data_IF_844984240366
#
_entry.id   IF_844984240366
#
_cell.length_a   1.000
_cell.length_b   1.000
_cell.length_c   1.000
_cell.angle_alpha   90.00
_cell.angle_beta   90.00
_cell.angle_gamma   90.00
#
_symmetry.space_group_name_H-M   'P 1'
#
loop_
_entity.id
_entity.type
_entity.pdbx_description
1 polymer ?
#
# COMPACT_ATOMS: atom_id res chain seq x y z
N UNK A 1 -4.21 24.70 -2.63
CA UNK A 1 -5.66 25.29 -3.45
C UNK A 1 -5.68 26.52 -4.63
N UNK A 2 -4.86 27.26 -4.20
CA UNK A 2 -4.70 28.57 -4.68
C UNK A 2 -5.00 28.86 -6.48
N UNK A 3 -4.50 27.70 -6.67
CA UNK A 3 -4.64 27.71 -8.22
C UNK A 3 -5.42 26.71 -9.34
N UNK A 4 -6.33 26.17 -8.16
CA UNK A 4 -7.03 24.85 -8.37
C UNK A 4 -7.96 24.99 -9.82
N UNK A 5 -8.26 26.34 -9.92
CA UNK A 5 -9.08 26.87 -11.31
C UNK A 5 -8.22 25.96 -12.26
N UNK A 6 -6.94 26.29 -12.68
CA UNK A 6 -5.99 25.77 -13.40
C UNK A 6 -6.30 24.25 -13.73
N UNK A 7 -6.12 23.27 -12.79
CA UNK A 7 -7.04 21.97 -12.86
C UNK A 7 -7.94 21.86 -12.98
N UNK A 8 -9.15 22.45 -13.01
CA UNK A 8 -10.77 22.41 -13.48
C UNK A 8 -10.19 22.90 -14.84
N UNK A 9 -9.86 23.52 -14.94
CA UNK A 9 -10.15 24.24 -16.30
C UNK A 9 -9.12 22.48 -17.40
N UNK A 10 -8.46 22.39 -17.13
CA UNK A 10 -7.83 21.12 -17.91
C UNK A 10 -8.62 19.98 -17.67
N UNK A 11 -9.29 19.45 -16.02
CA UNK A 11 -10.58 18.55 -16.67
C UNK A 11 -11.32 18.29 -16.93
N UNK A 12 -12.23 20.12 -17.71
CA UNK A 12 -13.19 20.23 -18.17
C UNK A 12 -12.67 19.88 -19.86
N UNK A 13 -11.45 19.90 -20.45
CA UNK A 13 -11.10 19.73 -21.88
C UNK A 13 -10.64 17.89 -21.61
N UNK A 14 -10.83 17.27 -20.33
CA UNK A 14 -10.94 15.90 -20.75
C UNK A 14 -12.41 15.26 -21.60
N UNK A 15 -12.06 14.25 -22.22
CA UNK A 15 -13.63 13.32 -22.59
C UNK A 15 -14.32 13.16 -21.31
N UNK A 16 -15.48 12.89 -21.85
CA UNK A 16 -16.64 12.20 -20.62
C UNK A 16 -16.57 11.65 -19.66
N UNK A 17 -16.00 10.52 -20.73
CA UNK A 17 -15.39 9.10 -19.78
C UNK A 17 -14.72 9.27 -18.67
N UNK A 18 -12.91 10.42 -19.02
CA UNK A 18 -12.68 10.39 -17.75
C UNK A 18 -13.31 11.10 -17.15
N UNK A 19 -13.69 12.63 -17.25
CA UNK A 19 -14.72 12.96 -16.47
C UNK A 19 -15.65 12.58 -15.47
N UNK A 20 -16.57 11.24 -15.60
CA UNK A 20 -17.25 10.55 -15.01
C UNK A 20 -16.13 10.03 -14.02
N UNK A 21 -15.36 9.37 -14.00
CA UNK A 21 -14.57 8.29 -13.40
C UNK A 21 -13.59 9.69 -12.41
N UNK A 22 -13.40 10.37 -12.88
CA UNK A 22 -12.79 11.63 -12.07
C UNK A 22 -13.34 11.63 -10.80
N UNK A 23 -14.71 12.37 -11.48
CA UNK A 23 -15.94 13.00 -10.67
C UNK A 23 -16.42 11.68 -9.54
N UNK A 24 -16.95 10.68 -9.69
CA UNK A 24 -17.28 9.81 -8.83
C UNK A 24 -16.30 9.05 -7.89
N UNK A 25 -14.92 8.66 -8.31
CA UNK A 25 -14.02 8.78 -7.33
C UNK A 25 -14.23 9.75 -6.56
N UNK A 26 -13.33 11.00 -6.77
CA UNK A 26 -13.25 12.33 -5.83
C UNK A 26 -14.47 12.53 -4.81
N UNK A 27 -15.48 12.05 -5.28
CA UNK A 27 -17.09 12.22 -4.55
C UNK A 27 -17.25 10.89 -3.65
N UNK A 28 -16.72 9.82 -3.85
CA UNK A 28 -16.63 8.62 -3.13
C UNK A 28 -15.82 8.76 -2.03
N UNK A 29 -14.19 8.90 -2.39
CA UNK A 29 -13.24 9.39 -1.67
C UNK A 29 -13.65 10.61 -0.65
N UNK A 30 -13.99 11.74 -0.85
CA UNK A 30 -14.09 12.53 -0.13
C UNK A 30 -15.01 12.31 0.97
N UNK A 31 -16.11 11.62 1.20
CA UNK A 31 -17.17 11.12 1.21
C UNK A 31 -16.79 10.43 2.92
N UNK A 32 -15.87 9.18 2.46
CA UNK A 32 -15.12 8.17 3.07
C UNK A 32 -14.26 8.82 3.69
N UNK A 33 -13.34 9.84 3.35
CA UNK A 33 -12.06 10.68 4.05
C UNK A 33 -13.14 11.54 5.36
N UNK A 34 -14.36 12.20 4.67
CA UNK A 34 -15.02 12.69 5.90
C UNK A 34 -15.23 11.59 7.33
N UNK A 35 -15.45 10.68 6.93
CA UNK A 35 -15.87 9.49 7.77
C UNK A 35 -15.06 9.49 8.93
N UNK A 36 -14.02 9.34 8.78
CA UNK A 36 -12.44 9.05 9.31
C UNK A 36 -11.76 10.56 10.04
N UNK A 37 -12.39 11.29 9.92
CA UNK A 37 -11.59 12.68 10.29
C UNK A 37 -12.23 12.38 11.93
N UNK A 38 -13.56 12.24 12.56
CA UNK A 38 -13.54 11.95 13.84
C UNK A 38 -13.47 10.66 14.40
N UNK A 39 -12.97 9.54 13.99
CA UNK A 39 -13.04 8.01 13.51
C UNK A 39 -11.71 7.40 14.11
N UNK A 40 -11.32 7.08 14.97
CA UNK A 40 -9.38 6.36 14.94
C UNK A 40 -9.99 4.90 14.83
N UNK A 41 -8.82 4.33 13.81
CA UNK A 41 -8.88 3.18 12.99
C UNK A 41 -8.75 2.38 14.10
N UNK A 42 -9.82 1.39 14.46
CA UNK A 42 -9.62 0.38 15.88
C UNK A 42 -9.80 -1.23 15.31
N UNK A 43 -10.05 -1.43 14.24
CA UNK A 43 -10.32 -2.77 13.86
C UNK A 43 -9.77 -2.81 12.24
N UNK A 44 -8.96 -4.07 11.94
CA UNK A 44 -9.09 -4.62 10.79
C UNK A 44 -9.89 -4.21 9.54
N UNK A 45 -10.79 -3.82 9.56
CA UNK A 45 -12.33 -3.98 8.77
C UNK A 45 -12.08 -2.03 8.92
N UNK A 46 -11.82 -1.63 9.96
CA UNK A 46 -12.05 0.03 9.81
C UNK A 46 -10.44 0.21 8.92
N UNK A 47 -9.45 -0.32 9.12
CA UNK A 47 -8.37 0.39 8.27
C UNK A 47 -8.17 -0.66 6.67
N UNK A 48 -9.22 -1.66 6.52
CA UNK A 48 -9.63 -2.27 4.96
C UNK A 48 -10.04 -0.79 4.50
N UNK A 49 -11.78 -0.26 5.35
CA UNK A 49 -12.32 0.20 4.57
C UNK A 49 -11.62 1.87 4.70
N UNK A 50 -10.57 2.48 5.62
CA UNK A 50 -10.29 3.46 5.41
C UNK A 50 -9.07 3.42 4.52
N UNK A 51 -8.10 2.70 3.49
CA UNK A 51 -7.88 2.54 2.55
C UNK A 51 -8.23 2.02 1.73
N UNK A 52 -9.91 1.44 1.73
CA UNK A 52 -10.19 1.59 0.44
C UNK A 52 -10.52 3.23 -0.05
N UNK A 53 -11.31 3.76 0.84
CA UNK A 53 -11.32 5.07 0.71
C UNK A 53 -10.65 5.88 0.08
N UNK A 54 -9.11 6.01 0.16
CA UNK A 54 -8.09 6.87 0.04
C UNK A 54 -7.28 6.91 -0.74
N UNK A 55 -6.84 4.65 -1.48
CA UNK A 55 -6.12 4.57 -2.37
C UNK A 55 -6.99 3.41 -3.25
N UNK A 56 -8.00 2.33 -2.64
CA UNK A 56 -8.62 1.31 -3.45
C UNK A 56 -9.69 2.35 -4.63
N UNK A 57 -10.14 3.13 -4.01
CA UNK A 57 -10.72 4.19 -5.08
C UNK A 57 -10.01 4.52 -6.06
N UNK A 58 -8.80 4.59 -5.65
CA UNK A 58 -7.48 5.07 -6.86
C UNK A 58 -7.33 4.20 -8.22
N UNK A 59 -7.55 3.27 -7.68
CA UNK A 59 -7.38 1.57 -8.23
C UNK A 59 -8.63 1.46 -8.93
N UNK A 60 -9.43 1.73 -8.75
CA UNK A 60 -10.71 1.62 -9.58
C UNK A 60 -11.13 2.39 -10.62
N UNK A 61 -10.66 4.08 -9.86
CA UNK A 61 -10.85 5.05 -11.06
C UNK A 61 -9.28 4.96 -12.05
N UNK A 62 -8.51 4.43 -12.22
CA UNK A 62 -7.35 4.39 -13.12
C UNK A 62 -7.78 2.98 -13.35
N UNK A 63 -8.47 2.02 -12.99
CA UNK A 63 -9.12 0.73 -13.91
C UNK A 63 -10.15 1.43 -14.73
N UNK A 64 -10.94 2.26 -14.54
CA UNK A 64 -11.74 2.76 -15.36
C UNK A 64 -11.36 3.49 -16.44
N UNK A 65 -10.08 4.43 -16.02
CA UNK A 65 -9.75 4.94 -17.20
C UNK A 65 -8.92 4.79 -18.45
N UNK A 66 -8.06 3.07 -18.04
CA UNK A 66 -7.77 2.11 -18.92
C UNK A 66 -8.83 1.71 -20.02
N UNK A 67 -9.73 1.54 -19.32
CA UNK A 67 -11.37 0.72 -20.05
C UNK A 67 -11.75 1.68 -20.59
N UNK A 68 -11.63 2.82 -20.93
CA UNK A 68 -12.34 4.33 -21.18
C UNK A 68 -11.50 4.24 -22.32
N UNK A 69 -10.16 4.57 -22.26
CA UNK A 69 -9.39 4.74 -23.30
C UNK A 69 -9.49 3.37 -24.55
N UNK A 70 -9.54 2.16 -23.94
CA UNK A 70 -10.05 1.12 -24.82
C UNK A 70 -8.95 0.51 -25.04
N UNK A 71 -8.04 0.84 -23.89
CA UNK A 71 -6.30 0.06 -23.80
C UNK A 71 -6.80 -1.37 -23.15
N UNK A 72 -7.63 -1.26 -22.32
CA UNK A 72 -7.63 -2.54 -21.71
C UNK A 72 -9.32 -3.12 -21.04
N UNK A 73 -9.62 -4.51 -20.74
CA UNK A 73 -10.80 -5.22 -20.22
C UNK A 73 -10.86 -4.19 -19.11
N UNK A 74 -12.00 -3.76 -18.21
CA UNK A 74 -12.46 -3.58 -16.97
C UNK A 74 -12.06 -4.53 -16.23
N UNK A 75 -11.33 -4.29 -15.03
CA UNK A 75 -10.77 -5.16 -14.07
C UNK A 75 -11.87 -5.41 -12.79
N UNK A 76 -11.82 -6.55 -12.75
CA UNK A 76 -13.11 -6.92 -11.06
C UNK A 76 -12.19 -5.81 -10.32
N UNK A 77 -13.26 -5.35 -9.44
CA UNK A 77 -13.27 -4.71 -8.26
C UNK A 77 -12.55 -4.48 -7.05
N UNK A 78 -12.49 -6.15 -6.80
CA UNK A 78 -11.93 -6.53 -5.27
C UNK A 78 -10.28 -6.84 -5.60
N UNK A 79 -9.51 -6.65 -7.12
CA UNK A 79 -8.19 -6.67 -7.52
C UNK A 79 -7.79 -5.14 -8.35
N UNK A 80 -8.92 -4.48 -8.50
CA UNK A 80 -8.85 -2.66 -8.31
C UNK A 80 -8.42 -1.86 -7.04
N UNK A 81 -9.38 -2.66 -6.10
CA UNK A 81 -9.17 -2.66 -4.82
C UNK A 81 -8.14 -2.77 -4.16
N UNK A 82 -7.37 -4.15 -4.19
CA UNK A 82 -6.48 -4.53 -4.23
C UNK A 82 -4.70 -4.04 -4.39
N UNK A 83 -5.13 -3.65 -5.63
CA UNK A 83 -3.87 -2.56 -5.69
C UNK A 83 -3.60 -1.55 -5.14
N UNK A 84 -4.82 -0.92 -4.80
CA UNK A 84 -4.56 0.38 -3.64
C UNK A 84 -4.52 0.03 -2.64
N UNK A 85 -5.04 -0.85 -1.43
CA UNK A 85 -5.01 -1.42 -0.40
C UNK A 85 -2.79 -1.60 -0.31
N UNK A 86 -2.93 -2.81 -1.08
CA UNK A 86 -0.88 -2.94 -1.14
C UNK A 86 -0.21 -1.95 -0.48
N UNK A 87 -0.23 -0.72 -1.64
CA UNK A 87 0.60 0.44 -1.88
C UNK A 87 0.04 1.14 -0.73
N UNK A 88 -1.06 1.67 -0.24
CA UNK A 88 -1.46 2.46 1.20
C UNK A 88 -0.91 1.72 2.28
N UNK A 89 -1.44 0.73 2.52
CA UNK A 89 -0.77 -0.64 3.90
C UNK A 89 0.81 -0.23 3.91
N UNK A 90 1.15 -0.54 2.70
CA UNK A 90 3.26 -0.50 3.06
C UNK A 90 3.23 0.97 2.66
N UNK A 91 2.99 2.17 2.54
CA UNK A 91 3.14 3.87 3.21
C UNK A 91 3.32 3.81 4.54
N UNK A 92 1.65 3.37 4.99
CA UNK A 92 1.18 3.36 6.52
C UNK A 92 2.33 2.69 7.46
N UNK A 93 2.72 1.63 6.81
CA UNK A 93 3.64 0.97 7.54
C UNK A 93 4.88 1.31 8.06
N UNK A 94 5.53 2.20 6.44
CA UNK A 94 7.16 2.53 6.53
C UNK A 94 7.07 4.21 7.33
N UNK A 95 6.13 5.12 7.04
CA UNK A 95 5.87 6.63 7.44
C UNK A 95 5.46 6.70 8.88
N UNK A 96 5.46 5.37 9.55
CA UNK A 96 4.30 5.28 11.19
C UNK A 96 5.20 6.59 12.07
N UNK A 97 6.95 6.79 11.89
CA UNK A 97 7.61 7.77 12.77
C UNK A 97 6.99 8.96 12.31
N UNK A 98 7.35 9.36 10.78
CA UNK A 98 6.48 11.01 10.51
C UNK A 98 5.24 10.73 11.10
N UNK A 99 4.16 9.94 10.43
CA UNK A 99 3.26 9.92 11.30
C UNK A 99 2.58 10.27 12.71
N UNK A 100 3.21 9.61 13.39
CA UNK A 100 3.37 9.30 14.87
C UNK A 100 3.91 10.87 15.77
N UNK A 101 5.15 11.28 14.50
CA UNK A 101 4.99 13.10 15.11
C UNK A 101 4.89 14.15 14.95
N UNK A 102 3.97 13.78 14.00
CA UNK A 102 3.25 14.80 13.60
C UNK A 102 2.93 16.11 14.22
N UNK A 103 2.67 17.31 14.22
CA UNK A 103 2.25 18.71 15.34
C UNK A 103 1.56 19.43 14.34
N UNK A 104 0.37 19.66 15.18
CA UNK A 104 0.21 19.82 16.83
C UNK A 104 -0.42 18.19 17.00
N UNK A 105 -0.90 17.26 16.68
CA UNK A 105 -1.73 15.71 17.03
C UNK A 105 -1.33 14.98 15.70
N UNK A 106 -0.87 13.99 16.18
CA UNK A 106 0.12 12.72 15.47
C UNK A 106 -0.98 11.88 14.77
N UNK A 107 -1.12 11.30 13.65
CA UNK A 107 -1.69 10.71 12.92
C UNK A 107 -1.42 9.18 13.15
N UNK A 108 -2.72 8.16 13.28
CA UNK A 108 -2.87 7.56 14.13
C UNK A 108 -3.47 6.23 12.68
N UNK A 109 -2.72 5.46 11.96
CA UNK A 109 -3.46 4.79 10.87
C UNK A 109 -3.19 3.39 11.26
N UNK A 110 -2.31 2.85 11.94
CA UNK A 110 -2.13 1.29 12.67
C UNK A 110 -3.57 0.99 13.43
N UNK A 111 -4.12 0.02 13.12
CA UNK A 111 -5.29 -0.41 14.25
C UNK A 111 -4.96 -0.93 14.84
N UNK A 112 -6.13 -0.32 15.84
CA UNK A 112 -5.86 -0.83 17.57
C UNK A 112 -6.04 -2.53 17.43
N UNK A 113 -6.45 -3.24 17.02
CA UNK A 113 -6.88 -4.16 16.90
C UNK A 113 -5.36 -5.06 17.14
N UNK A 114 -4.39 -4.70 16.09
CA UNK A 114 -3.39 -5.27 15.90
C UNK A 114 -2.28 -4.67 16.86
N UNK A 115 -2.21 -3.07 17.27
CA UNK A 115 -0.77 -3.00 18.11
C UNK A 115 -1.35 -2.92 19.92
N UNK A 116 -2.33 -2.72 19.84
CA UNK A 116 -2.61 -3.04 21.10
C UNK A 116 -2.28 -4.66 21.89
N UNK A 117 -2.33 -5.08 20.78
CA UNK A 117 -1.61 -6.60 21.40
C UNK A 117 -0.03 -6.49 22.07
N UNK A 118 0.41 -5.48 21.82
CA UNK A 118 1.97 -5.03 21.72
C UNK A 118 2.12 -4.05 23.19
N UNK A 119 1.46 -3.04 22.74
CA UNK A 119 1.65 -1.62 23.78
C UNK A 119 0.47 -0.94 24.01
N UNK A 120 0.16 -0.39 25.57
CA UNK A 120 -0.96 0.25 25.07
C UNK A 120 -1.67 1.26 24.78
N UNK A 121 -0.63 2.31 24.13
CA UNK A 121 -0.77 3.29 23.05
C UNK A 121 0.33 2.89 22.33
N UNK A 122 -0.02 3.01 20.89
CA UNK A 122 0.45 3.11 19.28
C UNK A 122 2.17 3.82 19.27
N UNK A 123 1.89 5.70 20.17
CA UNK A 123 3.15 6.40 20.05
C UNK A 123 4.45 5.27 20.84
N UNK A 124 3.84 4.17 21.48
CA UNK A 124 5.11 3.55 22.62
C UNK A 124 6.15 2.60 21.58
N UNK A 125 6.11 2.35 20.45
CA UNK A 125 6.65 1.83 19.30
C UNK A 125 7.66 2.26 19.50
N UNK A 126 7.82 3.79 19.38
CA UNK A 126 9.08 4.78 19.29
C UNK A 126 10.34 4.56 20.27
N UNK A 127 9.98 3.67 21.54
CA UNK A 127 10.70 3.96 22.61
C UNK A 127 11.62 2.91 22.74
N UNK A 128 12.86 2.54 22.61
CA UNK A 128 13.89 1.80 22.86
C UNK A 128 13.46 0.86 23.70
N UNK A 129 12.99 0.72 24.80
CA UNK A 129 12.34 -0.32 25.86
C UNK A 129 11.16 -1.10 25.01
N UNK A 130 10.69 -0.65 24.19
CA UNK A 130 9.70 -1.54 23.38
C UNK A 130 10.25 -1.83 22.20
N UNK A 131 11.55 -2.16 21.79
CA UNK A 131 12.11 -2.40 20.20
C UNK A 131 11.59 -4.07 19.59
N UNK A 132 11.56 -5.05 20.89
CA UNK A 132 11.04 -6.33 20.70
C UNK A 132 9.77 -6.03 20.09
N UNK A 133 8.74 -5.91 20.88
CA UNK A 133 7.21 -5.62 20.86
C UNK A 133 7.05 -4.80 19.64
N UNK A 134 7.67 -3.41 19.27
CA UNK A 134 7.84 -2.66 17.87
C UNK A 134 7.59 -3.68 16.89
N UNK A 135 9.02 -4.41 16.58
CA UNK A 135 9.09 -5.13 15.37
C UNK A 135 8.20 -6.87 15.37
N UNK A 136 7.78 -6.90 16.63
CA UNK A 136 6.26 -8.13 16.78
C UNK A 136 5.26 -7.23 15.70
N UNK A 137 4.97 -5.80 16.58
CA UNK A 137 3.88 -5.70 15.62
C UNK A 137 4.01 -4.92 14.30
N UNK A 138 4.75 -4.78 13.59
CA UNK A 138 5.40 -4.20 12.35
C UNK A 138 5.32 -5.58 11.79
N UNK A 139 5.58 -6.95 12.30
CA UNK A 139 5.36 -8.51 11.37
C UNK A 139 4.28 -8.17 11.31
N UNK A 140 3.72 -8.09 11.72
CA UNK A 140 1.74 -8.53 12.33
C UNK A 140 1.11 -7.49 11.19
N UNK A 141 1.35 -6.31 11.21
CA UNK A 141 1.13 -5.18 10.32
C UNK A 141 1.79 -5.40 8.72
N UNK A 142 2.68 -5.85 8.34
CA UNK A 142 3.05 -6.11 7.18
C UNK A 142 2.42 -7.44 6.62
N UNK A 143 2.68 -8.40 7.21
CA UNK A 143 1.79 -9.53 7.07
C UNK A 143 0.41 -9.39 6.83
N UNK A 144 -0.22 -8.57 6.88
CA UNK A 144 -1.68 -8.07 7.01
C UNK A 144 -1.61 -7.18 5.35
N UNK A 145 -0.40 -6.57 5.24
CA UNK A 145 -0.05 -6.03 3.79
C UNK A 145 -0.08 -6.70 2.30
N UNK A 146 0.64 -8.24 2.91
CA UNK A 146 1.09 -8.92 2.45
C UNK A 146 -0.33 -9.82 1.57
N UNK A 147 -1.47 -9.99 2.55
CA UNK A 147 -2.56 -10.48 1.88
C UNK A 147 -3.32 -10.30 0.56
N UNK A 148 -2.75 -8.62 -0.05
CA UNK A 148 -3.11 -8.14 -1.64
C UNK A 148 -2.50 -8.75 -2.51
N UNK A 149 -1.02 -8.98 -1.96
CA UNK A 149 0.50 -9.20 -2.94
C UNK A 149 -0.38 -10.78 -4.46
N UNK A 150 -1.48 -11.02 -3.91
CA UNK A 150 -1.93 -12.36 -5.01
C UNK A 150 -2.73 -11.41 -6.06
N UNK A 151 -3.54 -11.05 -5.41
CA UNK A 151 -4.93 -9.66 -6.44
C UNK A 151 -3.94 -8.94 -6.97
N UNK A 152 -3.09 -8.36 -6.74
CA UNK A 152 -1.83 -7.76 -7.00
C UNK A 152 -1.30 -7.86 -8.75
N UNK A 153 -0.44 -9.35 -8.25
CA UNK A 153 -0.22 -10.43 -8.95
C UNK A 153 -1.27 -10.26 -10.45
N UNK A 154 -2.38 -11.28 -9.98
CA UNK A 154 -3.12 -11.54 -10.90
C UNK A 154 -3.83 -10.38 -11.79
N UNK A 155 -4.14 -8.53 -10.92
CA UNK A 155 -4.17 -7.67 -11.70
C UNK A 155 -3.58 -7.68 -13.03
N UNK A 156 -1.85 -6.94 -12.37
CA UNK A 156 -0.99 -6.95 -13.68
C UNK A 156 -1.05 -7.84 -14.52
N UNK A 157 -1.12 -9.04 -14.39
CA UNK A 157 -1.12 -9.96 -15.69
C UNK A 157 -2.12 -10.04 -16.53
N UNK A 158 -3.09 -9.48 -16.25
CA UNK A 158 -4.44 -9.23 -17.43
C UNK A 158 -3.96 -8.15 -18.10
N UNK A 159 -2.73 -7.03 -17.61
CA UNK A 159 -2.88 -5.85 -18.56
C UNK A 159 -2.54 -5.81 -19.87
N UNK A 160 -2.76 -5.61 -20.93
CA UNK A 160 -2.20 -5.71 -22.16
C UNK A 160 -1.36 -4.89 -22.94
N UNK A 161 -1.74 -3.25 -22.51
CA UNK A 161 -1.12 -2.24 -23.01
C UNK A 161 0.38 -1.93 -21.97
N UNK A 162 1.23 -1.76 -22.89
CA UNK A 162 2.53 -2.03 -21.68
C UNK A 162 3.13 -0.87 -20.84
N UNK A 163 2.46 0.42 -21.28
CA UNK A 163 2.64 1.96 -20.51
C UNK A 163 1.69 1.47 -19.16
N UNK A 164 0.41 0.88 -19.70
CA UNK A 164 -0.20 0.64 -18.48
C UNK A 164 0.01 0.27 -17.38
N UNK A 165 0.63 -0.99 -18.14
CA UNK A 165 1.30 -1.97 -17.22
C UNK A 165 2.39 -1.78 -16.67
N UNK A 166 3.41 -0.82 -16.92
CA UNK A 166 4.85 -0.53 -16.15
C UNK A 166 4.31 0.83 -15.23
N UNK A 167 3.41 1.44 -15.55
CA UNK A 167 2.54 2.26 -14.77
C UNK A 167 2.49 1.70 -13.06
N UNK A 168 1.26 0.70 -13.11
CA UNK A 168 0.92 -0.09 -12.50
C UNK A 168 1.87 -1.12 -11.44
N UNK A 169 3.03 -1.80 -12.42
CA UNK A 169 3.60 -2.52 -12.31
C UNK A 169 4.85 -2.01 -11.16
N UNK A 170 5.26 -1.02 -11.63
CA UNK A 170 6.40 -0.49 -10.90
C UNK A 170 6.53 -0.27 -9.70
N UNK A 171 5.46 0.77 -8.97
CA UNK A 171 4.58 0.91 -7.51
C UNK A 171 4.26 -0.68 -6.71
N UNK A 172 4.03 -1.59 -7.30
CA UNK A 172 4.32 -2.83 -6.28
C UNK A 172 5.25 -3.61 -6.25
N UNK A 173 5.94 -3.33 -7.36
CA UNK A 173 7.45 -4.25 -6.74
C UNK A 173 8.22 -3.23 -5.96
N UNK A 174 7.87 -1.87 -5.83
CA UNK A 174 8.79 -0.67 -4.99
C UNK A 174 7.76 -0.88 -3.30
N UNK A 175 6.77 -1.62 -3.67
CA UNK A 175 6.00 -1.87 -2.19
C UNK A 175 6.00 -2.96 -1.59
N UNK A 176 6.03 -4.30 -2.73
CA UNK A 176 7.00 -5.43 -1.86
C UNK A 176 8.67 -5.29 -1.24
N UNK A 177 9.50 -4.22 -2.08
CA UNK A 177 10.22 -4.49 -1.28
C UNK A 177 10.76 -3.24 -0.63
N UNK A 178 9.30 -2.53 -0.56
CA UNK A 178 9.63 -1.76 0.96
C UNK A 178 9.04 -2.67 1.90
N UNK A 179 8.31 -3.55 1.99
CA UNK A 179 7.99 -4.17 3.04
C UNK A 179 8.83 -5.89 3.43
N UNK A 180 9.73 -5.90 2.15
CA UNK A 180 10.82 -6.70 2.49
C UNK A 180 12.19 -5.98 3.38
N UNK A 181 12.24 -4.55 3.11
CA UNK A 181 13.02 -3.72 3.73
C UNK A 181 12.71 -3.52 5.59
N UNK A 182 11.24 -3.37 5.66
CA UNK A 182 10.40 -3.11 6.75
C UNK A 182 10.64 -4.30 7.58
N UNK A 183 10.22 -5.47 7.26
CA UNK A 183 10.16 -6.89 7.91
C UNK A 183 11.42 -7.30 8.55
N UNK A 184 11.08 -7.26 9.82
CA UNK A 184 11.87 -7.88 11.23
C UNK A 184 12.84 -6.44 11.57
N UNK A 185 12.68 -5.09 11.25
CA UNK A 185 13.22 -3.98 10.96
C UNK A 185 13.10 -2.74 12.16
N UNK A 186 13.77 -2.89 13.21
CA UNK A 186 13.67 -1.86 13.87
C UNK A 186 13.74 0.03 13.94
N UNK A 187 14.45 -0.26 12.87
CA UNK A 187 15.25 0.99 12.58
C UNK A 187 13.58 1.94 12.00
N UNK A 188 12.45 1.16 11.44
CA UNK A 188 10.81 1.85 11.59
C UNK A 188 10.82 2.51 12.35
N UNK A 189 10.98 2.45 13.33
CA UNK A 189 10.91 3.61 14.39
C UNK A 189 12.10 4.18 15.10
N UNK A 190 12.65 4.56 14.35
CA UNK A 190 13.66 5.09 14.81
C UNK A 190 14.40 6.15 13.64
N UNK A 191 13.31 5.96 12.16
CA UNK A 191 13.95 6.88 11.01
C UNK A 191 13.20 6.60 9.90
N UNK A 192 13.74 7.09 9.27
CA UNK A 192 13.29 6.76 7.38
C UNK A 192 13.71 5.40 6.70
N UNK A 193 13.31 4.23 6.75
CA UNK A 193 13.46 3.68 5.59
C UNK A 193 13.24 2.89 4.37
N UNK A 194 13.79 3.54 3.44
CA UNK A 194 13.56 3.68 2.02
C UNK A 194 14.34 2.38 1.03
N UNK A 195 13.93 2.44 -0.12
CA UNK A 195 14.52 1.92 -0.78
C UNK A 195 16.07 2.50 -1.35
N UNK A 196 16.95 2.22 -2.20
CA UNK A 196 18.69 2.89 -2.32
C UNK A 196 17.58 3.27 -3.61
N UNK A 197 18.35 4.81 -4.23
CA UNK A 197 17.72 5.22 -5.52
C UNK A 197 17.88 4.39 -6.66
N UNK A 198 19.14 3.91 -6.29
CA UNK A 198 19.71 2.94 -7.30
C UNK A 198 19.25 1.43 -8.08
N UNK A 199 18.56 0.85 -6.46
CA UNK A 199 17.44 -0.34 -6.71
C UNK A 199 16.66 0.49 -7.03
N UNK A 200 15.62 1.44 -7.00
CA UNK A 200 14.71 2.01 -7.52
C UNK A 200 14.53 1.94 -9.33
N UNK A 201 15.72 2.79 -9.14
CA UNK A 201 16.62 3.35 -10.76
C UNK A 201 16.22 1.93 -11.40
N UNK A 202 16.67 0.70 -11.18
CA UNK A 202 17.10 -0.57 -11.20
C UNK A 202 16.02 -0.82 -12.07
N UNK A 203 14.39 -1.19 -10.72
CA UNK A 203 13.55 -1.87 -10.72
C UNK A 203 12.66 -0.62 -11.87
N UNK A 204 12.78 0.68 -12.24
CA UNK A 204 12.01 1.08 -13.11
C UNK A 204 12.51 0.63 -14.61
N UNK A 205 14.01 0.50 -15.02
CA UNK A 205 14.48 0.13 -16.30
C UNK A 205 14.41 -1.16 -16.62
N UNK A 206 14.50 -2.15 -15.94
CA UNK A 206 14.05 -3.69 -15.38
C UNK A 206 12.69 -4.14 -15.69
N UNK A 207 11.78 -3.51 -15.23
CA UNK A 207 10.38 -3.50 -15.75
C UNK A 207 9.57 -3.50 -16.29
N UNK A 208 9.48 -4.68 -17.31
CA UNK A 208 9.13 -4.27 -18.87
C UNK A 208 7.88 -5.65 -19.47
N UNK A 209 8.01 -6.83 -18.49
CA UNK A 209 6.92 -7.76 -18.51
C UNK A 209 6.79 -8.05 -17.02
N UNK A 210 5.61 -9.37 -17.32
CA UNK A 210 4.61 -9.73 -15.74
C UNK A 210 5.90 -10.49 -15.51
N UNK A 211 6.93 -11.38 -16.40
CA UNK A 211 8.13 -12.18 -15.84
C UNK A 211 8.95 -11.79 -14.64
N UNK A 212 9.50 -10.40 -15.03
CA UNK A 212 10.23 -9.57 -14.29
C UNK A 212 9.04 -9.03 -13.16
N UNK A 213 8.36 -8.92 -12.86
CA UNK A 213 7.42 -8.58 -12.15
C UNK A 213 7.44 -10.02 -11.19
N UNK A 214 7.14 -10.91 -11.82
CA UNK A 214 7.37 -12.32 -11.08
C UNK A 214 8.77 -12.21 -10.12
N UNK A 215 9.61 -12.35 -10.73
CA UNK A 215 11.01 -12.53 -10.50
C UNK A 215 11.22 -11.21 -9.40
N UNK A 216 10.92 -10.07 -9.45
CA UNK A 216 10.92 -9.07 -8.57
C UNK A 216 10.17 -9.45 -6.74
N UNK A 217 9.30 -10.00 -7.89
CA UNK A 217 8.18 -10.49 -6.47
C UNK A 217 8.86 -11.59 -5.28
N UNK A 218 9.25 -12.39 -6.56
CA UNK A 218 10.24 -13.50 -5.75
C UNK A 218 11.40 -13.39 -4.91
N UNK A 219 11.72 -12.34 -5.38
CA UNK A 219 13.54 -11.84 -4.83
C UNK A 219 13.35 -11.48 -3.67
N UNK A 220 12.17 -10.29 -3.29
CA UNK A 220 12.09 -9.52 -2.37
C UNK A 220 10.86 -10.45 -0.96
N UNK A 221 10.23 -11.31 -1.52
CA UNK A 221 9.98 -12.32 -0.82
C UNK A 221 10.75 -13.37 -0.33
N UNK A 222 11.82 -13.58 -1.10
CA UNK A 222 12.51 -14.40 -0.42
C UNK A 222 13.20 -13.85 0.53
N UNK A 223 13.91 -12.41 0.61
CA UNK A 223 14.50 -11.68 1.07
C UNK A 223 13.47 -11.51 2.52
N UNK A 224 12.14 -11.15 2.47
CA UNK A 224 11.37 -11.49 3.76
C UNK A 224 11.48 -12.35 4.47
N UNK A 225 11.19 -13.67 3.71
CA UNK A 225 11.09 -15.25 4.55
C UNK A 225 12.48 -15.34 5.09
N UNK A 226 13.58 -14.89 4.42
CA UNK A 226 15.30 -14.83 4.71
C UNK A 226 14.77 -14.30 6.63
N UNK A 227 14.03 -13.22 6.97
CA UNK A 227 14.23 -12.51 8.09
C UNK A 227 13.39 -12.96 9.01
N UNK A 228 12.27 -14.09 8.50
CA UNK A 228 11.01 -14.83 9.47
C UNK A 228 12.07 -15.59 10.94
N UNK A 229 11.96 -15.13 12.01
CA UNK A 229 12.40 -15.91 12.80
C UNK A 229 11.59 -17.40 13.50
N UNK A 230 12.30 -18.81 13.68
CA UNK A 230 11.63 -19.36 13.83
C UNK A 230 10.86 -19.27 15.34
N UNK A 231 10.20 -19.50 15.90
CA UNK A 231 9.57 -20.09 16.62
C UNK A 231 8.28 -18.57 17.34
N UNK A 232 8.41 -17.37 16.42
CA UNK A 232 7.53 -16.36 16.75
C UNK A 232 6.01 -16.97 16.22
N UNK A 233 5.05 -16.93 16.88
CA UNK A 233 3.86 -16.56 16.82
C UNK A 233 3.20 -16.22 15.08
N UNK A 234 3.98 -15.56 14.53
CA UNK A 234 3.34 -14.59 13.27
C UNK A 234 3.99 -15.27 12.10
N UNK A 235 5.17 -16.65 12.10
CA UNK A 235 6.15 -17.04 11.17
C UNK A 235 4.93 -17.89 10.33
N UNK A 236 3.95 -18.66 11.08
CA UNK A 236 3.35 -19.05 10.40
C UNK A 236 2.06 -18.87 8.95
N UNK A 237 2.00 -17.42 9.79
CA UNK A 237 1.02 -16.80 8.75
C UNK A 237 1.48 -15.68 7.66
N UNK A 238 2.92 -15.68 8.28
CA UNK A 238 3.96 -15.04 6.99
C UNK A 238 4.27 -15.93 6.08
N UNK A 239 4.55 -16.96 6.52
CA UNK A 239 4.95 -18.23 5.76
C UNK A 239 4.04 -18.23 4.89
N UNK A 240 2.23 -18.85 5.07
CA UNK A 240 1.04 -18.92 4.36
C UNK A 240 1.30 -17.80 3.89
N UNK A 241 1.12 -16.67 4.16
CA UNK A 241 1.23 -15.48 2.63
C UNK A 241 2.28 -15.34 1.54
N UNK A 242 3.50 -15.86 1.78
CA UNK A 242 4.11 -16.05 0.54
C UNK A 242 4.69 -16.70 0.20
N UNK A 243 3.85 -17.54 0.35
CA UNK A 243 3.77 -18.84 -0.70
C UNK A 243 2.64 -19.18 -1.83
N UNK A 244 1.70 -18.05 -1.22
CA UNK A 244 1.17 -17.43 -2.90
C UNK A 244 2.16 -16.51 -3.83
N UNK A 245 3.15 -16.18 -3.22
CA UNK A 245 4.02 -15.14 -4.18
C UNK A 245 5.03 -15.49 -5.09
#
# INVERSE_FOLDING_TARGET
MDNFRQVSTAFLELGEGYQKAIEEITRRMGAGMAKFICTEVETIDDYDEYCHYVAGLVGYGLSRLFHATGTEDLAPDHLSNSMGLFLQKTNIIRDYLEDINEIPRCRMFWPREIWSKYVDKLEDLKYEENSEKAVQCLNDMVTNALIHAQDCLQYMSALKDNSNFRFCAIPQIMAIGTCAICYNNVKVFRGVVKMRRGLTARVIDETKSISDVYSAFYEFSSLLESKVCSGVWMQRKTESSLAYI
#
